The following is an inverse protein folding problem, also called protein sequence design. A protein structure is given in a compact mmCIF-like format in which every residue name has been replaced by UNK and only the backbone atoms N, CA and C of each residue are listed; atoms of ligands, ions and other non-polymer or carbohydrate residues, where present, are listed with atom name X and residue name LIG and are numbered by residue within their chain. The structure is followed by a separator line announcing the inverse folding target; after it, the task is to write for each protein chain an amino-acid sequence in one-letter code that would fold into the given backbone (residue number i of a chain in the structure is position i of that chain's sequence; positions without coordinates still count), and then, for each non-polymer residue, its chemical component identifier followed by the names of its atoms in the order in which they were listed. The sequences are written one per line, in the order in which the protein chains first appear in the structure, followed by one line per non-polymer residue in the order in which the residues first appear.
data_IF_836179911032
#
_entry.id   IF_836179911032
#
_cell.length_a   1.000
_cell.length_b   1.000
_cell.length_c   1.000
_cell.angle_alpha   90.00
_cell.angle_beta   90.00
_cell.angle_gamma   90.00
#
_symmetry.space_group_name_H-M   'P 1'
#
loop_
_entity.id
_entity.type
_entity.pdbx_description
1 polymer ?
#
# COMPACT_ATOMS: atom_id res chain seq x y z
N UNK A 1 -51.10 -25.06 27.63
CA UNK A 1 -50.02 -24.36 28.40
C UNK A 1 -50.15 -22.98 28.26
N UNK A 2 -51.15 -22.30 28.72
CA UNK A 2 -52.06 -20.47 28.65
C UNK A 2 -50.45 -20.29 29.24
N UNK A 3 -49.74 -19.09 28.39
CA UNK A 3 -49.34 -18.44 28.43
C UNK A 3 -49.63 -16.61 29.20
N UNK A 4 -48.89 -16.65 30.38
CA UNK A 4 -49.50 -15.60 31.01
C UNK A 4 -49.26 -13.92 30.34
N UNK A 5 -50.37 -13.28 30.59
CA UNK A 5 -50.20 -11.92 30.40
C UNK A 5 -49.05 -11.79 30.40
N UNK A 6 -48.30 -11.31 31.36
CA UNK A 6 -47.03 -11.42 31.86
C UNK A 6 -45.28 -11.26 30.55
N UNK A 7 -46.05 -13.02 30.46
CA UNK A 7 -45.13 -13.13 29.05
C UNK A 7 -45.16 -12.50 27.92
N UNK A 8 -46.37 -12.17 27.52
CA UNK A 8 -46.57 -11.70 26.70
C UNK A 8 -46.21 -10.19 26.14
N UNK A 9 -45.68 -9.61 27.09
CA UNK A 9 -45.29 -8.35 27.14
C UNK A 9 -43.89 -8.29 27.32
N UNK A 10 -43.13 -9.42 27.58
CA UNK A 10 -41.86 -9.25 27.78
C UNK A 10 -41.12 -10.09 25.90
N UNK A 11 -41.90 -10.46 25.20
CA UNK A 11 -41.84 -10.86 24.02
C UNK A 11 -41.58 -9.92 22.77
N UNK A 12 -42.96 -8.85 23.22
CA UNK A 12 -42.70 -7.94 22.31
C UNK A 12 -42.14 -6.37 22.79
N UNK A 13 -41.00 -6.71 24.18
CA UNK A 13 -40.19 -5.92 23.97
C UNK A 13 -38.87 -6.44 23.14
N UNK A 14 -38.64 -7.53 23.52
CA UNK A 14 -37.46 -8.31 22.85
C UNK A 14 -37.79 -8.03 21.07
N UNK A 15 -38.87 -8.04 20.87
CA UNK A 15 -39.06 -7.52 18.84
C UNK A 15 -38.64 -6.52 18.42
N UNK A 16 -38.37 -5.46 19.19
CA UNK A 16 -38.92 -4.11 19.34
C UNK A 16 -37.05 -4.16 19.44
N UNK A 17 -36.05 -4.39 20.24
CA UNK A 17 -34.62 -4.17 20.09
C UNK A 17 -33.69 -5.20 18.92
N UNK A 18 -34.54 -5.52 18.07
CA UNK A 18 -33.98 -6.01 17.11
C UNK A 18 -34.09 -5.64 15.77
N UNK A 19 -35.44 -4.63 15.68
CA UNK A 19 -35.60 -3.73 14.37
C UNK A 19 -34.83 -2.39 14.61
N UNK A 20 -34.35 -2.15 15.41
CA UNK A 20 -33.71 -0.97 15.65
C UNK A 20 -32.42 -0.58 15.15
N UNK A 21 -31.33 -1.62 15.31
CA UNK A 21 -30.29 -1.61 14.97
C UNK A 21 -29.83 -1.85 13.01
N UNK A 22 -30.73 -2.69 13.05
CA UNK A 22 -30.94 -2.84 11.25
C UNK A 22 -30.63 -1.46 10.73
N UNK A 23 -31.46 -0.57 11.16
CA UNK A 23 -32.04 0.93 9.96
C UNK A 23 -30.57 1.67 10.02
N UNK A 24 -29.35 1.51 11.47
CA UNK A 24 -28.07 2.48 10.63
C UNK A 24 -27.26 1.72 9.67
N UNK A 25 -27.53 0.35 9.01
CA UNK A 25 -26.81 -0.03 7.74
C UNK A 25 -27.50 0.60 6.24
N UNK A 26 -28.61 0.96 6.46
CA UNK A 26 -29.14 1.22 5.26
C UNK A 26 -28.83 2.62 4.53
N UNK A 27 -28.17 3.94 5.37
CA UNK A 27 -27.55 4.64 3.95
C UNK A 27 -25.84 4.89 4.77
N UNK A 28 -25.72 4.01 4.07
CA UNK A 28 -24.45 3.77 3.31
C UNK A 28 -24.90 5.10 2.21
N UNK A 29 -24.25 6.18 2.51
CA UNK A 29 -24.72 7.83 1.90
C UNK A 29 -23.01 7.49 0.78
N UNK A 30 -24.15 8.02 -0.06
CA UNK A 30 -23.35 8.53 -1.06
C UNK A 30 -22.32 9.98 -1.17
N UNK A 31 -21.97 9.68 0.35
CA UNK A 31 -20.55 10.62 0.19
C UNK A 31 -19.67 10.57 -1.03
N UNK A 32 -19.45 11.50 -2.23
CA UNK A 32 -18.36 11.63 -2.87
C UNK A 32 -17.35 12.16 -2.16
N UNK A 33 -16.28 10.84 -1.41
CA UNK A 33 -15.40 11.16 -0.62
C UNK A 33 -14.24 11.36 -1.55
N UNK A 34 -13.80 12.61 -1.20
CA UNK A 34 -12.69 13.36 -2.28
C UNK A 34 -11.69 12.53 -2.00
N UNK A 35 -10.98 11.69 -1.69
CA UNK A 35 -10.09 10.80 -1.35
C UNK A 35 -10.41 10.11 -2.71
N UNK A 36 -9.37 10.23 -3.92
CA UNK A 36 -9.27 9.29 -4.59
C UNK A 36 -8.46 8.32 -3.87
N UNK A 37 -9.09 7.46 -3.87
CA UNK A 37 -8.28 5.87 -3.53
C UNK A 37 -6.95 5.96 -3.81
N UNK A 38 -5.84 5.78 -2.64
CA UNK A 38 -4.75 5.83 -3.26
C UNK A 38 -4.20 5.27 -4.19
N UNK A 39 -4.68 4.02 -5.01
CA UNK A 39 -4.38 3.09 -5.73
C UNK A 39 -5.05 3.60 -6.94
N UNK A 40 -6.13 4.17 -6.97
CA UNK A 40 -6.77 4.74 -8.00
C UNK A 40 -6.09 5.82 -8.82
N UNK A 41 -5.49 6.39 -7.96
CA UNK A 41 -3.79 7.35 -9.00
C UNK A 41 -2.36 7.06 -9.28
N UNK A 42 -2.33 5.58 -9.25
CA UNK A 42 -1.11 5.03 -9.33
C UNK A 42 -1.39 5.03 -11.78
N UNK A 43 -0.32 5.67 -11.87
CA UNK A 43 -0.31 6.16 -13.18
C UNK A 43 0.49 4.86 -14.13
N UNK A 44 1.52 4.51 -13.12
CA UNK A 44 2.29 3.54 -13.36
C UNK A 44 3.13 2.56 -12.59
N UNK A 45 4.08 1.58 -13.22
CA UNK A 45 4.76 1.05 -12.47
C UNK A 45 6.18 1.01 -13.41
N UNK A 46 7.30 1.45 -12.09
CA UNK A 46 8.63 1.55 -12.74
C UNK A 46 9.11 0.14 -12.70
N UNK A 47 9.85 0.01 -13.58
CA UNK A 47 11.18 -0.69 -13.29
C UNK A 47 12.37 -0.41 -12.22
N UNK A 48 12.61 -1.24 -11.53
CA UNK A 48 14.43 -1.08 -10.65
C UNK A 48 15.26 -0.61 -11.07
N UNK A 49 15.42 -0.97 -12.50
CA UNK A 49 16.93 -0.46 -13.32
C UNK A 49 16.10 0.89 -13.87
N UNK A 50 15.76 1.28 -14.08
CA UNK A 50 15.06 2.87 -14.33
C UNK A 50 15.84 3.62 -14.17
N UNK A 51 16.44 5.02 -15.13
CA UNK A 51 17.89 5.87 -14.19
C UNK A 51 16.94 6.55 -13.21
N UNK A 52 15.83 7.07 -13.07
CA UNK A 52 15.03 7.21 -12.02
C UNK A 52 15.11 6.51 -10.47
N UNK A 53 15.87 5.10 -10.69
CA UNK A 53 15.33 4.53 -9.33
C UNK A 53 17.16 3.93 -9.20
N UNK A 54 17.90 3.55 -7.78
CA UNK A 54 19.53 3.48 -8.13
C UNK A 54 19.38 2.94 -6.18
N UNK A 55 20.64 2.18 -6.36
CA UNK A 55 21.00 1.83 -5.02
C UNK A 55 19.78 0.92 -4.24
N UNK A 56 19.45 -0.63 -4.68
CA UNK A 56 18.84 -1.12 -3.72
C UNK A 56 19.67 -2.05 -3.05
N UNK A 57 19.58 -1.57 -1.31
CA UNK A 57 20.11 -2.27 -0.47
C UNK A 57 19.09 -3.01 0.40
N UNK A 58 19.35 -3.97 0.95
CA UNK A 58 19.20 -4.58 2.06
C UNK A 58 20.37 -4.61 3.01
N UNK A 59 19.49 -3.98 4.20
CA UNK A 59 20.10 -4.04 5.67
C UNK A 59 20.55 -4.78 6.20
N UNK A 60 21.07 -4.89 7.00
CA UNK A 60 21.82 -5.67 8.24
C UNK A 60 20.58 -6.39 8.98
N UNK A 61 19.77 -6.10 9.21
CA UNK A 61 18.72 -6.76 9.89
C UNK A 61 17.63 -7.64 8.94
N UNK A 62 18.34 -7.49 7.32
CA UNK A 62 17.72 -8.80 6.44
C UNK A 62 16.06 -8.49 6.38
N UNK A 63 15.80 -7.33 6.07
CA UNK A 63 14.40 -6.66 6.22
C UNK A 63 13.95 -5.72 5.53
N UNK A 64 14.95 -4.84 5.86
CA UNK A 64 14.84 -3.57 5.16
C UNK A 64 15.53 -3.54 3.82
N UNK A 65 14.55 -2.84 3.18
CA UNK A 65 14.94 -2.56 1.94
C UNK A 65 14.90 -0.83 1.55
N UNK A 66 16.20 -0.50 1.24
CA UNK A 66 15.90 0.84 0.65
C UNK A 66 16.44 0.39 -0.47
N UNK A 67 15.98 1.76 -1.03
CA UNK A 67 16.48 2.95 -2.46
C UNK A 67 16.07 3.83 -2.56
N UNK A 68 17.31 4.72 -3.59
CA UNK A 68 17.10 5.97 -3.45
C UNK A 68 16.41 6.25 -5.21
N UNK A 69 15.37 7.44 -4.90
CA UNK A 69 14.47 7.24 -6.21
C UNK A 69 14.42 9.27 -6.72
N UNK A 70 14.37 9.21 -7.63
CA UNK A 70 13.98 11.10 -7.93
C UNK A 70 12.83 10.47 -9.04
N UNK A 71 11.95 11.51 -8.76
CA UNK A 71 10.82 11.69 -9.44
C UNK A 71 11.07 13.99 -10.22
N UNK A 72 10.44 13.49 -11.21
CA UNK A 72 10.26 14.75 -12.21
C UNK A 72 9.54 15.65 -12.44
N UNK A 73 8.27 16.79 -12.23
CA UNK A 73 6.78 17.20 -12.59
C UNK A 73 6.30 17.09 -11.78
N UNK A 74 4.72 16.72 -12.10
CA UNK A 74 3.74 16.98 -11.43
C UNK A 74 3.70 15.19 -10.94
N UNK A 75 4.85 14.27 -10.46
CA UNK A 75 4.64 13.11 -9.83
C UNK A 75 4.33 13.39 -8.49
N UNK A 76 4.05 12.68 -7.63
CA UNK A 76 4.02 12.29 -6.19
C UNK A 76 5.63 11.20 -6.19
N UNK A 77 5.85 11.71 -4.74
CA UNK A 77 6.82 10.41 -4.32
C UNK A 77 6.58 9.53 -4.44
N UNK A 78 7.34 8.55 -5.55
CA UNK A 78 7.15 6.95 -5.63
C UNK A 78 6.73 6.21 -4.43
N UNK A 79 5.96 5.43 -4.44
CA UNK A 79 6.01 4.45 -3.30
C UNK A 79 7.28 3.10 -3.97
N UNK A 80 7.83 2.60 -2.77
CA UNK A 80 8.35 1.17 -2.57
C UNK A 80 7.56 0.18 -2.36
N UNK A 81 7.22 -0.74 -2.86
CA UNK A 81 6.03 -2.08 -2.10
C UNK A 81 6.65 -3.18 -2.52
N UNK A 82 6.74 -4.28 -1.67
CA UNK A 82 7.36 -5.14 -1.31
C UNK A 82 6.12 -6.58 -1.29
N UNK A 83 6.43 -7.76 -2.27
CA UNK A 83 5.58 -8.68 -2.52
C UNK A 83 5.95 -9.57 -2.03
N UNK A 84 5.63 -10.63 -1.06
CA UNK A 84 6.26 -11.49 -0.08
C UNK A 84 5.29 -12.96 -0.50
N UNK A 85 6.83 -13.87 -1.11
CA UNK A 85 6.32 -15.18 -0.65
C UNK A 85 6.96 -16.09 0.26
N UNK A 86 6.81 -17.58 -0.14
CA UNK A 86 8.30 -18.13 0.65
C UNK A 86 9.27 -18.34 0.17
N UNK A 87 9.38 -18.37 -1.04
CA UNK A 87 10.49 -18.49 -2.28
C UNK A 87 11.27 -17.20 -2.48
N UNK A 88 10.27 -16.17 -2.83
CA UNK A 88 10.66 -14.50 -3.58
C UNK A 88 10.14 -13.54 -2.92
N UNK A 89 10.89 -12.23 -3.01
CA UNK A 89 10.13 -10.96 -2.57
C UNK A 89 10.12 -10.22 -4.04
N UNK A 90 9.31 -9.77 -4.59
CA UNK A 90 9.02 -8.83 -5.56
C UNK A 90 8.61 -7.92 -5.00
N UNK A 91 9.72 -6.63 -5.62
CA UNK A 91 9.73 -5.44 -5.42
C UNK A 91 9.03 -4.72 -6.92
N UNK A 92 7.81 -3.63 -6.19
CA UNK A 92 7.22 -2.64 -7.39
C UNK A 92 7.80 -1.32 -6.87
N UNK A 93 8.29 -0.20 -7.76
CA UNK A 93 8.27 1.10 -7.99
C UNK A 93 6.60 1.47 -8.04
N UNK A 94 5.61 2.35 -7.44
CA UNK A 94 4.24 2.95 -8.05
C UNK A 94 4.46 4.68 -8.09
N UNK A 95 4.46 4.43 -9.41
CA UNK A 95 4.21 6.30 -9.95
C UNK A 95 2.84 6.59 -9.65
N UNK A 96 2.59 7.91 -9.31
CA UNK A 96 1.16 8.76 -9.31
C UNK A 96 1.40 9.36 -9.60
N UNK A 97 0.40 10.52 -10.50
CA UNK A 97 0.14 11.90 -10.72
C UNK A 97 -0.34 12.38 -9.71
N UNK A 98 0.33 13.46 -9.61
CA UNK A 98 -0.28 14.48 -8.50
C UNK A 98 -0.84 15.41 -9.47
N UNK A 99 -0.94 15.63 -10.54
CA UNK A 99 -1.69 17.09 -11.69
C UNK A 99 -3.38 16.94 -11.44
N UNK A 100 -3.73 17.95 -10.81
CA UNK A 100 -4.79 18.61 -10.84
C UNK A 100 -5.14 19.16 -11.26
N UNK A 101 -6.62 19.71 -11.23
CA UNK A 101 -7.23 21.39 -12.11
C UNK A 101 -6.38 22.20 -11.38
N UNK A 102 -6.17 23.38 -11.55
CA UNK A 102 -5.85 24.45 -10.81
C UNK A 102 -4.78 24.25 -9.60
N UNK A 103 -4.21 23.22 -9.49
CA UNK A 103 -3.03 22.87 -8.52
C UNK A 103 -1.99 23.15 -9.33
N UNK A 104 -0.93 23.88 -8.83
CA UNK A 104 0.69 24.07 -8.93
C UNK A 104 1.13 22.71 -8.74
N UNK A 105 1.94 21.62 -10.16
CA UNK A 105 2.83 20.88 -8.70
C UNK A 105 4.14 21.66 -8.72
N UNK A 106 4.67 20.78 -7.66
CA UNK A 106 6.01 21.06 -7.65
C UNK A 106 7.13 20.10 -8.58
N UNK A 107 8.24 20.53 -8.52
CA UNK A 107 8.93 20.45 -9.93
C UNK A 107 9.54 19.13 -9.40
N UNK A 108 9.39 18.34 -8.80
CA UNK A 108 9.59 17.09 -8.21
C UNK A 108 10.84 16.55 -6.94
N UNK A 109 11.52 15.74 -7.35
CA UNK A 109 12.22 15.60 -6.37
C UNK A 109 13.26 14.39 -5.97
N UNK A 110 14.29 14.17 -5.16
CA UNK A 110 14.58 13.42 -4.67
C UNK A 110 14.19 12.14 -3.31
N UNK A 111 14.56 11.26 -2.96
CA UNK A 111 14.37 10.69 -1.76
C UNK A 111 14.94 9.14 -1.35
N UNK A 112 15.04 8.54 -0.14
CA UNK A 112 15.44 7.32 -0.05
C UNK A 112 14.11 6.99 0.14
N UNK A 113 13.51 5.60 -0.53
CA UNK A 113 12.54 5.15 -0.27
C UNK A 113 12.92 3.74 0.91
N UNK A 114 11.81 3.09 1.32
CA UNK A 114 11.80 2.31 2.38
C UNK A 114 11.20 1.21 2.53
N UNK A 115 11.09 -0.06 2.33
CA UNK A 115 9.59 -1.06 2.80
C UNK A 115 10.49 -1.62 3.87
N UNK A 116 9.66 -2.58 4.96
CA UNK A 116 10.09 -3.83 5.78
C UNK A 116 9.33 -4.65 5.15
N UNK A 117 10.30 -5.70 5.28
CA UNK A 117 9.69 -7.06 4.79
C UNK A 117 9.45 -8.09 6.37
N UNK A 118 8.17 -8.80 6.22
CA UNK A 118 7.56 -9.21 6.89
C UNK A 118 8.50 -10.44 7.27
N UNK A 119 9.31 -11.22 6.89
CA UNK A 119 9.96 -12.32 7.23
C UNK A 119 11.68 -11.45 6.44
N UNK A 120 12.72 -11.95 7.20
CA UNK A 120 13.92 -11.65 6.57
C UNK A 120 14.10 -12.41 5.42
N UNK A 121 14.93 -11.35 4.45
CA UNK A 121 15.43 -12.28 2.87
C UNK A 121 15.78 -13.32 2.69
N UNK A 122 16.80 -13.84 3.75
CA UNK A 122 17.45 -14.62 3.46
C UNK A 122 18.13 -15.28 2.08
N UNK A 123 17.58 -16.22 2.22
CA UNK A 123 17.69 -17.20 0.51
C UNK A 123 17.07 -16.75 -0.45
N UNK A 124 15.89 -16.00 -0.16
CA UNK A 124 14.58 -15.97 -0.92
C UNK A 124 14.89 -14.80 -2.46
N UNK A 125 14.43 -15.26 -3.44
CA UNK A 125 15.19 -14.37 -4.26
C UNK A 125 14.68 -12.50 -4.51
N UNK A 126 15.23 -11.71 -4.79
CA UNK A 126 14.71 -10.70 -4.82
C UNK A 126 14.27 -10.07 -6.22
N UNK A 127 13.20 -10.04 -6.80
CA UNK A 127 12.91 -9.66 -8.13
C UNK A 127 12.05 -8.11 -8.46
N UNK A 128 12.26 -7.66 -9.68
CA UNK A 128 11.38 -6.64 -10.19
C UNK A 128 10.39 -7.61 -10.64
N UNK A 129 8.93 -6.20 -9.81
CA UNK A 129 8.06 -7.31 -10.50
C UNK A 129 7.25 -6.66 -12.19
N UNK A 130 8.26 -6.05 -12.45
CA UNK A 130 8.03 -5.20 -14.08
C UNK A 130 8.79 -5.86 -14.72
N UNK A 131 10.06 -6.48 -14.72
CA UNK A 131 11.25 -7.12 -15.40
C UNK A 131 11.11 -8.33 -15.74
N UNK A 132 10.51 -8.61 -14.09
CA UNK A 132 10.40 -10.48 -13.66
C UNK A 132 12.14 -10.42 -13.41
N UNK A 133 13.21 -9.60 -13.72
CA UNK A 133 14.85 -9.78 -13.48
C UNK A 133 14.64 -9.92 -11.82
N UNK A 134 16.12 -10.33 -11.72
CA UNK A 134 16.59 -10.19 -10.26
C UNK A 134 17.16 -8.52 -9.97
N UNK A 135 17.11 -8.71 -9.02
CA UNK A 135 17.61 -7.29 -8.50
C UNK A 135 18.85 -6.81 -7.77
N UNK A 136 19.50 -6.83 -8.64
CA UNK A 136 21.16 -6.33 -7.78
C UNK A 136 21.16 -5.41 -7.02
N UNK A 137 21.59 -5.91 -5.47
CA UNK A 137 21.43 -5.35 -4.77
C UNK A 137 23.07 -5.31 -3.43
N UNK A 138 22.93 -4.43 -2.56
CA UNK A 138 24.10 -4.53 -1.92
C UNK A 138 23.78 -5.08 -0.35
N UNK A 139 24.89 -5.61 0.21
CA UNK A 139 24.62 -5.75 1.58
C UNK A 139 25.04 -4.11 2.58
N UNK A 140 24.94 -4.64 3.53
CA UNK A 140 24.93 -3.38 4.83
C UNK A 140 26.75 -3.47 4.29
N UNK A 141 27.48 -2.05 3.89
CA UNK A 141 28.53 -1.44 3.74
C UNK A 141 29.30 -1.74 2.16
N UNK A 142 28.30 -2.78 1.12
CA UNK A 142 28.50 -2.15 -0.32
C UNK A 142 28.26 -1.11 -0.44
N UNK A 143 29.54 -0.08 -1.25
CA UNK A 143 29.69 0.77 -2.03
C UNK A 143 28.46 0.26 -3.09
N UNK A 144 27.62 1.76 -3.67
CA UNK A 144 26.77 1.44 -5.18
C UNK A 144 28.06 0.82 -6.18
N UNK A 145 27.23 0.44 -6.64
CA UNK A 145 27.89 -0.15 -7.94
C UNK A 145 27.97 1.13 -8.67
N UNK A 146 29.42 1.68 -9.30
CA UNK A 146 29.44 2.42 -10.04
C UNK A 146 29.35 2.38 -11.55
#
# INVERSE_FOLDING_TARGET
MELTVRERRWLAAMGVIGLGVAACYVWGADYPLPYRTRDASVVDRIALDDPSASGVIVDADDRTITLDVSWAGCDYKPDLVAQETAERVTLVLKRRDASSPGIGCEDGGVARLRTVLHHPLGTRSLVDAVTGKPVPHGGPGQPPPG
#
